data_IF_416160896601
#
_entry.id   IF_416160896601
#
_cell.length_a   1.000
_cell.length_b   1.000
_cell.length_c   1.000
_cell.angle_alpha   90.00
_cell.angle_beta   90.00
_cell.angle_gamma   90.00
#
_symmetry.space_group_name_H-M   'P 1'
#
loop_
_entity.id
_entity.type
_entity.pdbx_description
1 polymer ?
#
# COMPACT_ATOMS: atom_id res chain seq x y z
N UNK A 1 -16.47 8.45 2.07
CA UNK A 1 -15.17 9.47 2.38
C UNK A 1 -14.49 9.79 1.07
N UNK A 2 -14.52 10.46 0.37
CA UNK A 2 -13.98 10.65 -1.11
C UNK A 2 -12.28 10.90 -0.93
N UNK A 3 -11.33 10.48 -1.17
CA UNK A 3 -10.43 11.24 -0.54
C UNK A 3 -8.99 10.72 -2.09
N UNK A 4 -7.93 11.45 -1.95
CA UNK A 4 -6.92 11.15 -3.02
C UNK A 4 -5.63 10.54 -1.93
N UNK A 5 -5.61 9.59 -2.46
CA UNK A 5 -4.44 8.61 -1.83
C UNK A 5 -3.09 8.65 -2.77
N UNK A 6 -2.00 8.84 -2.28
CA UNK A 6 -0.62 8.29 -3.48
C UNK A 6 -0.79 6.69 -3.47
N UNK A 7 -0.43 6.22 -4.45
CA UNK A 7 -0.09 4.78 -4.88
C UNK A 7 0.79 4.19 -3.43
N UNK A 8 1.71 4.85 -2.72
CA UNK A 8 2.81 4.56 -1.64
C UNK A 8 1.29 4.50 -0.31
N UNK A 9 0.55 5.31 -0.21
CA UNK A 9 -0.39 4.84 1.02
C UNK A 9 -1.16 3.41 0.67
N UNK A 10 -1.70 3.55 -1.24
CA UNK A 10 -2.42 2.45 -1.11
C UNK A 10 -1.60 0.57 -0.83
N UNK A 11 -0.14 1.05 -1.23
CA UNK A 11 0.91 0.05 -0.91
C UNK A 11 0.87 -0.52 0.48
N UNK A 12 0.92 0.42 1.38
CA UNK A 12 1.47 0.72 2.85
C UNK A 12 -0.05 -0.15 3.71
N UNK A 13 -0.78 0.07 2.82
CA UNK A 13 -2.22 -0.37 3.39
C UNK A 13 -2.52 -1.63 2.67
N UNK A 14 -2.08 -1.72 1.71
CA UNK A 14 -2.46 -3.22 1.03
C UNK A 14 -1.29 -4.57 1.46
N UNK A 15 -0.44 -3.89 2.52
CA UNK A 15 1.13 -4.94 2.76
C UNK A 15 0.64 -4.80 4.36
N UNK A 16 -0.65 -4.33 5.07
CA UNK A 16 -0.97 -4.45 6.28
C UNK A 16 -1.08 -5.57 6.84
N UNK A 17 -0.22 -6.38 7.85
CA UNK A 17 0.16 -7.31 8.51
C UNK A 17 -0.62 -7.32 9.83
N UNK A 18 -1.93 -8.28 9.69
CA UNK A 18 -2.51 -8.02 10.80
C UNK A 18 -2.95 -9.31 11.62
N UNK A 19 -1.61 -10.13 11.77
CA UNK A 19 -1.32 -11.66 12.46
C UNK A 19 -0.93 -11.45 13.77
N UNK A 20 -0.74 -10.18 14.12
CA UNK A 20 -0.33 -10.13 15.74
C UNK A 20 -1.54 -10.35 16.81
N UNK A 21 -2.85 -11.05 16.17
CA UNK A 21 -3.55 -11.21 17.26
C UNK A 21 -4.83 -10.02 18.00
N UNK A 22 -4.24 -9.56 16.80
CA UNK A 22 -5.41 -7.52 17.16
C UNK A 22 -6.32 -8.28 17.09
N UNK A 23 -7.25 -8.19 17.61
CA UNK A 23 -8.72 -8.51 18.00
C UNK A 23 -10.09 -7.16 17.68
N UNK A 24 -9.73 -6.63 16.32
CA UNK A 24 -10.16 -6.00 15.83
C UNK A 24 -11.96 -6.06 16.16
N UNK A 25 -12.55 -4.37 16.85
CA UNK A 25 -13.96 -4.79 16.61
C UNK A 25 -14.75 -4.78 15.03
N UNK A 26 -15.41 -5.67 15.39
CA UNK A 26 -16.17 -6.68 14.05
C UNK A 26 -16.45 -5.38 12.75
N UNK A 27 -16.69 -4.58 13.11
CA UNK A 27 -17.02 -3.38 11.96
C UNK A 27 -15.55 -2.13 11.19
N UNK A 28 -14.63 -2.75 12.21
CA UNK A 28 -13.44 -2.49 11.72
C UNK A 28 -12.29 -3.31 10.83
N UNK A 29 -12.71 -4.57 11.52
CA UNK A 29 -12.24 -5.92 10.55
C UNK A 29 -13.09 -5.56 9.15
N UNK A 30 -14.06 -5.38 8.90
CA UNK A 30 -15.66 -5.46 8.00
C UNK A 30 -14.73 -4.02 7.20
N UNK A 31 -14.68 -2.60 7.47
CA UNK A 31 -14.22 -1.79 6.62
C UNK A 31 -12.75 -2.25 6.37
N UNK A 32 -11.76 -2.29 6.66
CA UNK A 32 -10.53 -2.53 6.59
C UNK A 32 -10.83 -3.79 4.99
N UNK A 33 -11.67 -4.58 5.06
CA UNK A 33 -11.85 -5.57 4.36
C UNK A 33 -12.25 -4.90 3.09
N UNK A 34 -13.71 -3.95 3.30
CA UNK A 34 -14.07 -3.11 2.46
C UNK A 34 -13.25 -2.32 1.65
N UNK A 35 -12.30 -1.40 1.99
CA UNK A 35 -11.37 -0.79 1.94
C UNK A 35 -10.48 -1.47 0.89
N UNK A 36 -9.73 -2.29 1.57
CA UNK A 36 -8.92 -3.73 0.57
C UNK A 36 -9.31 -3.42 -0.87
N UNK A 37 -10.92 -4.18 -0.91
CA UNK A 37 -10.97 -4.55 -2.21
C UNK A 37 -11.59 -3.45 -3.07
N UNK A 38 -11.72 -2.01 -2.43
CA UNK A 38 -11.57 -0.85 -3.53
C UNK A 38 -9.82 -0.72 -3.81
N UNK A 39 -8.98 -0.64 -3.03
CA UNK A 39 -8.02 -0.88 -3.39
C UNK A 39 -7.23 -1.35 -4.42
N UNK A 40 -7.93 -3.04 -3.98
CA UNK A 40 -6.96 -4.00 -4.77
C UNK A 40 -6.48 -3.60 -6.23
N UNK A 41 -7.55 -2.92 -7.21
CA UNK A 41 -7.32 -2.82 -8.66
C UNK A 41 -6.20 -1.73 -8.64
N UNK A 42 -6.31 -0.65 -8.23
CA UNK A 42 -4.33 0.08 -7.76
C UNK A 42 -3.54 -0.41 -7.43
N UNK A 43 -3.58 -1.32 -6.57
CA UNK A 43 -2.26 -2.07 -6.26
C UNK A 43 -2.18 -3.17 -7.25
N UNK A 44 -2.81 -3.70 -7.69
CA UNK A 44 -2.49 -4.79 -8.77
C UNK A 44 -1.90 -3.41 -10.38
N UNK A 45 -2.21 -2.94 -10.61
CA UNK A 45 -1.89 -1.71 -11.64
C UNK A 45 -0.54 -1.35 -11.11
N UNK A 46 0.05 -1.01 -10.05
CA UNK A 46 0.99 -0.93 -9.48
C UNK A 46 2.06 -1.73 -9.67
N UNK A 47 1.43 -3.16 -8.83
CA UNK A 47 2.56 -4.55 -8.93
C UNK A 47 2.38 -4.94 -10.66
N UNK A 48 2.22 -4.38 -11.62
CA UNK A 48 2.30 -4.79 -12.80
C UNK A 48 3.22 -3.60 -13.41
N UNK A 49 2.76 -2.84 -13.36
CA UNK A 49 4.03 -1.22 -13.52
C UNK A 49 5.30 -1.55 -12.91
N UNK A 50 5.59 -2.45 -11.47
CA UNK A 50 6.52 -2.62 -11.15
C UNK A 50 7.23 -3.17 -11.80
N UNK A 51 6.88 -5.29 -12.11
CA UNK A 51 7.15 -5.96 -12.65
C UNK A 51 7.67 -5.44 -14.22
N UNK A 52 6.91 -4.73 -14.80
CA UNK A 52 7.83 -4.07 -16.36
C UNK A 52 8.64 -2.94 -15.68
N UNK A 53 9.18 -2.28 -15.11
CA UNK A 53 10.06 -1.90 -14.37
C UNK A 53 10.89 -2.79 -14.00
N UNK A 54 11.07 -3.51 -13.25
CA UNK A 54 12.29 -4.50 -12.91
C UNK A 54 12.85 -5.37 -14.36
N UNK A 55 11.54 -5.64 -14.98
CA UNK A 55 11.88 -6.41 -16.28
C UNK A 55 12.86 -4.86 -17.28
N UNK A 56 12.68 -4.11 -17.35
CA UNK A 56 12.99 -2.79 -18.36
C UNK A 56 14.53 -2.25 -17.51
N UNK A 57 14.37 -2.40 -16.48
CA UNK A 57 15.63 -2.02 -15.51
C UNK A 57 16.20 -3.09 -14.67
N UNK A 58 15.95 -4.24 -14.73
CA UNK A 58 16.68 -5.23 -13.98
C UNK A 58 17.62 -6.10 -14.93
N UNK A 59 18.58 -6.81 -14.57
CA UNK A 59 19.18 -8.08 -14.95
C UNK A 59 18.86 -9.29 -14.36
N UNK A 60 19.06 -10.58 -14.77
CA UNK A 60 19.01 -11.79 -14.15
C UNK A 60 20.13 -11.94 -13.26
N UNK A 61 20.32 -11.76 -11.88
CA UNK A 61 21.30 -12.52 -11.50
C UNK A 61 22.01 -13.83 -11.09
N UNK A 62 23.06 -14.20 -10.82
CA UNK A 62 23.68 -15.37 -10.58
C UNK A 62 22.50 -16.32 -9.95
N UNK A 63 21.87 -15.89 -9.19
CA UNK A 63 20.47 -16.74 -8.55
C UNK A 63 19.22 -16.76 -9.08
N UNK A 64 19.09 -16.20 -9.68
CA UNK A 64 17.60 -16.29 -10.78
C UNK A 64 17.02 -15.12 -9.90
N UNK A 65 17.52 -14.24 -8.98
CA UNK A 65 17.15 -12.71 -8.72
C UNK A 65 17.18 -11.79 -9.64
N UNK A 66 16.54 -10.93 -9.91
CA UNK A 66 16.24 -9.45 -10.72
C UNK A 66 17.25 -8.65 -9.96
N UNK A 67 18.39 -8.24 -10.54
CA UNK A 67 19.18 -7.42 -9.83
C UNK A 67 18.81 -5.77 -11.18
N UNK A 68 18.78 -4.80 -10.68
CA UNK A 68 19.40 -3.49 -11.11
C UNK A 68 20.48 -3.09 -11.14
N UNK A 69 21.43 -3.30 -12.21
CA UNK A 69 22.59 -2.06 -12.29
C UNK A 69 22.90 -1.24 -11.58
N UNK A 70 23.84 -0.76 -11.41
CA UNK A 70 24.13 0.61 -10.95
C UNK A 70 24.02 1.23 -11.78
N UNK A 71 24.24 1.45 -13.21
CA UNK A 71 23.70 2.41 -14.21
C UNK A 71 22.25 2.57 -14.51
N UNK A 72 22.08 1.59 -13.83
CA UNK A 72 20.08 2.03 -14.29
C UNK A 72 19.61 2.48 -12.71
N UNK A 73 20.25 2.01 -11.95
CA UNK A 73 19.21 2.47 -10.54
C UNK A 73 18.99 3.83 -10.24
N UNK A 74 19.52 5.13 -10.57
CA UNK A 74 18.99 6.48 -10.58
C UNK A 74 17.54 6.60 -11.12
N UNK A 75 17.56 5.92 -12.38
CA UNK A 75 16.66 6.12 -13.55
C UNK A 75 14.99 5.23 -13.24
N UNK A 76 15.72 4.12 -12.57
CA UNK A 76 14.31 2.67 -11.60
C UNK A 76 14.00 4.07 -10.34
N UNK A 77 14.76 4.50 -9.78
CA UNK A 77 14.29 5.04 -8.36
C UNK A 77 13.51 6.47 -8.90
N UNK A 78 14.04 7.19 -9.83
CA UNK A 78 13.57 8.42 -10.51
C UNK A 78 11.81 7.76 -10.87
N UNK A 79 11.75 6.86 -11.21
CA UNK A 79 10.40 6.54 -12.30
C UNK A 79 9.71 5.36 -10.71
N UNK A 80 10.42 4.93 -10.00
CA UNK A 80 9.44 4.14 -9.02
C UNK A 80 9.28 5.09 -8.15
N UNK A 81 9.52 6.32 -7.75
CA UNK A 81 9.34 7.88 -6.83
C UNK A 81 7.95 8.26 -7.63
N UNK A 82 8.11 8.34 -9.06
CA UNK A 82 7.10 9.08 -9.85
C UNK A 82 5.57 8.57 -9.69
N UNK A 83 5.67 6.99 -9.90
CA UNK A 83 4.49 5.88 -9.48
C UNK A 83 4.29 5.64 -8.25
N UNK A 84 4.72 5.76 -7.02
CA UNK A 84 4.66 5.68 -5.61
C UNK A 84 4.16 7.04 -5.17
N UNK A 85 4.08 7.88 -6.06
CA UNK A 85 3.95 9.84 -5.62
C UNK A 85 2.20 9.80 -6.62
N UNK A 86 2.66 9.19 -7.39
CA UNK A 86 0.85 9.77 -8.45
C UNK A 86 -0.35 8.74 -7.38
N UNK A 87 -1.34 10.16 -7.96
CA UNK A 87 -2.42 10.30 -7.02
C UNK A 87 -3.34 9.34 -7.55
N UNK A 88 -4.72 8.51 -6.94
CA UNK A 88 -5.68 7.88 -6.88
C UNK A 88 -6.63 8.68 -6.27
N UNK A 89 -8.58 9.29 -6.97
CA UNK A 89 -9.45 9.49 -6.17
C UNK A 89 -10.17 8.15 -5.72
N UNK A 90 -10.19 7.95 -4.44
CA UNK A 90 -11.32 6.98 -3.91
C UNK A 90 -12.19 7.38 -2.86
N UNK A 91 -12.90 6.43 -2.97
CA UNK A 91 -14.50 6.67 -1.89
C UNK A 91 -14.03 5.37 -0.80
N UNK A 92 -13.40 5.92 0.37
CA UNK A 92 -13.40 5.04 1.29
C UNK A 92 -14.51 4.89 2.34
N UNK A 93 -15.00 3.53 3.05
CA UNK A 93 -15.26 3.70 4.26
C UNK A 93 -14.76 4.06 5.22
N UNK A 94 -15.18 4.63 6.59
CA UNK A 94 -14.36 5.63 7.33
C UNK A 94 -14.71 4.79 8.82
N UNK A 95 -13.52 4.70 9.49
CA UNK A 95 -13.60 4.03 10.84
C UNK A 95 -13.27 5.08 12.26
N UNK A 96 -14.36 4.95 12.98
CA UNK A 96 -14.36 6.15 14.00
C UNK A 96 -12.50 5.72 15.22
N UNK A 97 -12.04 6.38 15.59
CA UNK A 97 -10.93 6.47 16.48
C UNK A 97 -11.10 5.41 17.30
N UNK A 98 -12.31 5.80 18.22
CA UNK A 98 -12.57 5.04 19.57
C UNK A 98 -12.79 3.54 19.01
N UNK A 99 -13.14 3.29 17.61
CA UNK A 99 -13.35 2.14 17.32
C UNK A 99 -11.98 1.26 17.25
N UNK A 100 -11.04 1.57 17.22
CA UNK A 100 -9.59 1.01 17.33
C UNK A 100 -9.22 0.18 18.64
N UNK A 101 -8.21 -0.44 18.45
CA UNK A 101 -8.04 -1.06 19.91
C UNK A 101 -7.04 0.11 20.47
N UNK A 102 -6.99 -0.31 22.07
CA UNK A 102 -6.25 1.05 22.64
C UNK A 102 -4.82 0.93 22.43
N UNK A 103 -4.42 -0.63 22.61
CA UNK A 103 -3.45 -0.97 22.52
C UNK A 103 -2.68 -1.87 21.04
N UNK A 104 -2.93 -0.72 20.01
CA UNK A 104 -2.52 -0.51 18.65
C UNK A 104 -1.15 -0.29 18.49
N UNK A 105 -0.22 -1.40 17.82
CA UNK A 105 0.83 -0.79 17.73
C UNK A 105 1.19 0.28 16.37
N UNK A 106 1.91 1.57 16.72
CA UNK A 106 1.36 2.71 16.14
C UNK A 106 1.80 2.48 14.43
N UNK A 107 2.49 1.18 13.61
CA UNK A 107 3.19 1.23 12.15
C UNK A 107 1.35 0.65 12.11
N UNK A 108 0.72 -0.07 12.56
CA UNK A 108 -0.72 -0.43 12.25
C UNK A 108 -1.80 0.70 11.75
N UNK A 109 -1.56 1.57 13.35
CA UNK A 109 -2.01 2.82 13.26
C UNK A 109 -1.76 3.55 12.28
N UNK A 110 -0.89 3.88 12.08
CA UNK A 110 -0.74 4.58 10.71
C UNK A 110 -1.01 4.02 9.06
N UNK A 111 -0.51 2.79 9.10
CA UNK A 111 -1.13 2.30 7.90
C UNK A 111 -2.97 2.48 8.14
N UNK A 112 -3.83 2.49 9.10
CA UNK A 112 -4.95 2.97 9.31
C UNK A 112 -6.12 4.07 9.29
N UNK A 113 -4.57 5.31 9.37
CA UNK A 113 -5.01 6.74 9.93
C UNK A 113 -5.64 6.46 8.31
N UNK A 114 -5.43 6.23 7.08
CA UNK A 114 -5.89 6.65 5.65
C UNK A 114 -7.75 6.44 5.84
N UNK A 115 -7.96 5.15 6.78
CA UNK A 115 -9.58 5.25 6.82
C UNK A 115 -10.25 6.14 7.73
N UNK A 116 -9.03 6.99 8.63
CA UNK A 116 -9.75 7.54 9.97
C UNK A 116 -10.68 8.76 9.29
N UNK A 117 -12.35 8.99 9.38
CA UNK A 117 -12.63 9.91 9.40
C UNK A 117 -12.52 11.48 9.90
N UNK A 118 -12.14 12.39 9.51
CA UNK A 118 -12.31 13.64 10.30
C UNK A 118 -13.50 14.64 9.82
#
# INVERSE_FOLDING_TARGET
MQKDLTIKEIVEFMTLDLTDNQKFKRNVAFYIVSNANILRPHFEAFESQRKSMLEKYGRAGENGDIIIPQENVKSFTEEMKQLLDSKVTVTLSTIQLDDLPEEMDISTMRKLMLMIGK
#
